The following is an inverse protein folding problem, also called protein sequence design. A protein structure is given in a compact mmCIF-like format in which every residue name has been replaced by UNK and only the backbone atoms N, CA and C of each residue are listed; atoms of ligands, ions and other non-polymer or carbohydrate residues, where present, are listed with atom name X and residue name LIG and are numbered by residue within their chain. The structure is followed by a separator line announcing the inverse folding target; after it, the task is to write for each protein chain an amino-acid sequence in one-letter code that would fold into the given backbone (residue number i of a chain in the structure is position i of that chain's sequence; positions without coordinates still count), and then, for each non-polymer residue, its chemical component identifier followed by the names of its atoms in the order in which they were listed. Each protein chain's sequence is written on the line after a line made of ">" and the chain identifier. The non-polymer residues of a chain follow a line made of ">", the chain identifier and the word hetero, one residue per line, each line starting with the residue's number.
data_IF_661842370489
#
_entry.id   IF_661842370489
#
_cell.length_a   1.000
_cell.length_b   1.000
_cell.length_c   1.000
_cell.angle_alpha   90.00
_cell.angle_beta   90.00
_cell.angle_gamma   90.00
#
_symmetry.space_group_name_H-M   'P 1'
#
loop_
_entity.id
_entity.type
_entity.pdbx_description
1 polymer ?
#
# COMPACT_ATOMS: atom_id res chain seq x y z
N UNK A 1 -2.46 -28.36 -5.85
CA UNK A 1 -1.92 -27.58 -5.92
C UNK A 1 -1.35 -26.99 -7.73
N UNK A 2 -1.29 -26.24 -7.69
CA UNK A 2 -1.04 -25.48 -9.34
C UNK A 2 0.19 -25.39 -9.25
N UNK A 3 1.30 -25.78 -10.54
CA UNK A 3 2.37 -25.91 -11.14
C UNK A 3 2.52 -24.32 -11.89
N UNK A 4 3.85 -23.93 -12.15
CA UNK A 4 3.47 -22.76 -12.98
C UNK A 4 5.44 -22.95 -13.46
N UNK A 5 5.19 -22.59 -14.66
CA UNK A 5 6.15 -22.68 -15.50
C UNK A 5 6.62 -21.86 -16.77
N UNK A 6 7.83 -21.25 -17.60
CA UNK A 6 7.51 -19.97 -17.92
C UNK A 6 8.72 -20.22 -19.32
N UNK A 7 8.07 -20.08 -20.64
CA UNK A 7 9.15 -20.40 -21.97
C UNK A 7 9.09 -19.28 -22.55
N UNK A 8 10.26 -18.93 -22.68
CA UNK A 8 10.78 -17.07 -23.11
C UNK A 8 10.95 -17.88 -24.62
N UNK A 9 10.58 -17.32 -25.70
CA UNK A 9 11.02 -17.28 -27.05
C UNK A 9 11.79 -16.09 -27.23
N UNK A 10 13.07 -16.16 -27.79
CA UNK A 10 14.26 -14.98 -27.94
C UNK A 10 13.90 -15.13 -29.35
N UNK A 11 13.88 -13.99 -30.45
CA UNK A 11 13.41 -13.97 -31.55
C UNK A 11 14.29 -12.06 -32.16
N UNK A 12 15.32 -12.75 -33.11
CA UNK A 12 15.81 -11.46 -33.58
C UNK A 12 14.79 -10.21 -33.73
N UNK A 13 15.24 -8.94 -33.72
CA UNK A 13 13.83 -8.16 -33.92
C UNK A 13 13.46 -7.97 -35.34
N UNK A 14 14.66 -8.23 -36.64
CA UNK A 14 14.85 -8.12 -37.56
C UNK A 14 13.69 -9.22 -38.27
N UNK A 15 14.01 -10.29 -37.85
CA UNK A 15 12.65 -11.59 -37.78
C UNK A 15 11.39 -11.58 -37.37
N UNK A 16 11.38 -10.63 -35.99
CA UNK A 16 10.04 -10.40 -36.01
C UNK A 16 9.14 -9.25 -36.94
N UNK A 17 9.95 -8.62 -37.57
CA UNK A 17 10.01 -7.13 -38.16
C UNK A 17 9.79 -8.09 -39.83
N UNK A 18 9.99 -8.62 -40.37
CA UNK A 18 10.08 -9.57 -41.83
C UNK A 18 8.78 -10.68 -41.09
N UNK A 19 8.65 -11.63 -40.06
CA UNK A 19 7.08 -12.16 -40.00
C UNK A 19 5.70 -11.15 -39.76
N UNK A 20 6.22 -10.72 -38.91
CA UNK A 20 5.04 -9.15 -39.01
C UNK A 20 4.73 -8.87 -40.15
N UNK A 21 5.60 -8.43 -41.21
CA UNK A 21 4.84 -7.82 -42.53
C UNK A 21 4.22 -9.25 -43.20
N UNK A 22 4.26 -10.55 -43.29
CA UNK A 22 3.45 -11.50 -43.91
C UNK A 22 2.46 -12.02 -43.21
N UNK A 23 1.75 -10.95 -42.03
CA UNK A 23 0.57 -10.93 -41.19
C UNK A 23 -0.78 -10.49 -42.07
N UNK A 24 -1.90 -11.50 -41.96
CA UNK A 24 -3.32 -10.23 -42.82
C UNK A 24 -3.62 -9.28 -41.70
N UNK A 25 -3.25 -8.98 -40.95
CA UNK A 25 -3.47 -7.64 -39.90
C UNK A 25 -1.92 -7.32 -39.44
N UNK A 26 -0.94 -6.62 -39.81
CA UNK A 26 0.58 -6.23 -39.24
C UNK A 26 0.53 -5.17 -38.66
N UNK A 27 1.01 -5.53 -37.26
CA UNK A 27 1.25 -4.13 -36.15
C UNK A 27 2.40 -3.38 -37.10
N UNK A 28 1.81 -2.18 -36.45
CA UNK A 28 3.62 -0.85 -37.15
C UNK A 28 4.89 -1.27 -36.46
N UNK A 29 5.62 -1.12 -37.31
CA UNK A 29 6.73 -1.72 -36.73
C UNK A 29 7.29 -1.14 -35.85
N UNK A 30 7.31 0.11 -35.88
CA UNK A 30 7.64 1.39 -34.05
C UNK A 30 7.28 0.55 -33.18
N UNK A 31 6.25 -0.07 -33.19
CA UNK A 31 5.20 -0.98 -32.17
C UNK A 31 5.88 -2.20 -31.51
N UNK A 32 6.57 -2.95 -32.91
CA UNK A 32 7.47 -4.01 -32.61
C UNK A 32 8.68 -3.65 -32.26
N UNK A 33 9.50 -2.83 -32.11
CA UNK A 33 10.57 -1.54 -31.78
C UNK A 33 10.26 -1.58 -30.62
N UNK A 34 9.27 -0.67 -30.40
CA UNK A 34 9.18 -0.49 -29.07
C UNK A 34 9.10 -1.38 -28.10
N UNK A 35 8.38 -2.71 -28.40
CA UNK A 35 8.46 -3.63 -27.46
C UNK A 35 9.59 -4.30 -27.28
N UNK A 36 10.50 -4.90 -28.02
CA UNK A 36 11.80 -5.16 -27.92
C UNK A 36 12.70 -4.33 -27.29
N UNK A 37 12.43 -2.96 -27.10
CA UNK A 37 13.35 -2.28 -25.69
C UNK A 37 12.74 -2.39 -24.92
N UNK A 38 11.57 -3.24 -24.34
CA UNK A 38 10.81 -3.05 -22.96
C UNK A 38 10.58 -4.64 -22.58
N UNK A 39 10.53 -5.50 -23.31
CA UNK A 39 10.57 -6.82 -22.96
C UNK A 39 11.26 -7.27 -21.73
N UNK A 40 10.87 -7.73 -20.57
CA UNK A 40 11.71 -8.02 -19.50
C UNK A 40 11.88 -9.61 -19.69
N UNK A 41 13.34 -10.06 -20.06
CA UNK A 41 13.56 -11.44 -20.11
C UNK A 41 13.48 -12.02 -18.54
N UNK A 42 13.22 -13.50 -18.72
CA UNK A 42 12.96 -14.21 -16.94
C UNK A 42 14.41 -13.89 -16.73
N UNK A 43 14.23 -13.34 -15.01
CA UNK A 43 15.25 -13.37 -14.49
C UNK A 43 15.09 -13.74 -13.19
N UNK A 44 15.86 -15.03 -12.83
CA UNK A 44 15.78 -16.08 -11.49
C UNK A 44 16.51 -15.25 -10.28
N UNK A 45 17.40 -13.88 -10.27
CA UNK A 45 18.30 -13.17 -9.54
C UNK A 45 16.90 -12.18 -8.61
N UNK A 46 16.19 -11.76 -9.82
CA UNK A 46 15.33 -10.62 -9.17
C UNK A 46 13.98 -11.27 -9.14
N UNK A 47 13.53 -12.46 -9.65
CA UNK A 47 12.30 -12.86 -9.46
C UNK A 47 12.57 -14.52 -8.73
N UNK A 48 12.61 -15.00 -7.68
CA UNK A 48 12.18 -16.19 -7.18
C UNK A 48 11.01 -16.94 -7.79
N UNK A 49 10.05 -16.15 -8.32
CA UNK A 49 9.06 -17.06 -8.76
C UNK A 49 9.47 -17.38 -10.43
N UNK A 50 10.39 -17.35 -10.82
CA UNK A 50 10.89 -17.43 -12.04
C UNK A 50 11.83 -18.23 -11.94
N UNK A 51 11.58 -19.42 -11.00
CA UNK A 51 12.91 -20.39 -11.22
C UNK A 51 12.67 -21.40 -12.01
N UNK A 52 11.36 -21.67 -12.57
CA UNK A 52 11.24 -22.40 -13.26
C UNK A 52 11.08 -21.75 -15.01
N UNK A 53 11.93 -20.86 -15.64
CA UNK A 53 12.04 -20.51 -16.78
C UNK A 53 12.77 -20.98 -17.79
N UNK A 54 12.49 -21.05 -18.70
CA UNK A 54 13.67 -21.78 -20.45
C UNK A 54 13.63 -20.77 -21.15
N UNK A 55 14.98 -20.50 -21.72
CA UNK A 55 14.82 -18.95 -22.92
C UNK A 55 15.41 -20.08 -24.21
N UNK A 56 14.45 -20.19 -25.15
CA UNK A 56 14.55 -20.85 -26.58
C UNK A 56 14.55 -19.63 -27.50
N UNK A 57 15.61 -19.89 -28.26
CA UNK A 57 16.07 -19.77 -30.06
C UNK A 57 14.58 -19.51 -30.41
N UNK A 58 14.09 -18.48 -31.13
CA UNK A 58 12.65 -18.79 -32.39
C UNK A 58 12.76 -19.18 -33.70
N UNK A 59 14.24 -19.51 -33.67
CA UNK A 59 14.72 -20.11 -35.09
C UNK A 59 14.89 -21.43 -34.72
N UNK A 60 15.18 -22.34 -35.68
CA UNK A 60 15.88 -23.51 -35.83
C UNK A 60 15.93 -24.72 -34.59
N UNK A 61 14.14 -24.68 -33.93
CA UNK A 61 13.79 -25.38 -32.44
C UNK A 61 14.37 -27.14 -33.79
N UNK A 62 15.25 -27.78 -32.29
CA UNK A 62 15.90 -28.64 -32.14
C UNK A 62 14.74 -29.73 -31.59
N UNK A 63 15.16 -31.27 -31.96
CA UNK A 63 14.31 -32.25 -30.88
C UNK A 63 15.00 -32.07 -29.51
N UNK A 64 16.27 -31.14 -29.18
CA UNK A 64 16.49 -31.28 -28.13
C UNK A 64 16.09 -30.00 -27.27
N UNK A 65 15.35 -29.08 -28.14
CA UNK A 65 14.49 -28.05 -27.11
C UNK A 65 13.22 -28.32 -26.93
N UNK A 66 12.51 -30.08 -27.83
CA UNK A 66 11.27 -30.33 -26.72
C UNK A 66 11.67 -30.86 -25.75
N UNK A 67 12.71 -31.68 -25.69
CA UNK A 67 12.96 -32.65 -24.77
C UNK A 67 13.03 -31.05 -23.16
N UNK A 68 14.09 -30.34 -23.46
CA UNK A 68 14.09 -29.18 -22.60
C UNK A 68 12.87 -28.55 -22.14
N UNK A 69 11.79 -28.68 -23.15
CA UNK A 69 10.30 -28.28 -22.69
C UNK A 69 9.61 -29.21 -22.02
N UNK A 70 9.99 -30.48 -22.57
CA UNK A 70 9.40 -31.71 -21.58
C UNK A 70 9.76 -31.68 -19.94
N UNK A 71 11.02 -31.47 -20.15
CA UNK A 71 11.54 -31.58 -18.66
C UNK A 71 11.29 -30.13 -17.78
N UNK A 72 11.10 -29.52 -18.32
CA UNK A 72 11.23 -27.99 -17.78
C UNK A 72 9.77 -28.51 -17.19
N UNK A 73 8.78 -28.96 -17.76
CA UNK A 73 7.29 -29.26 -17.60
C UNK A 73 7.14 -30.12 -16.23
N UNK A 74 8.25 -31.32 -16.53
CA UNK A 74 7.96 -32.43 -15.35
C UNK A 74 8.45 -31.72 -14.43
N UNK A 75 9.40 -30.79 -14.07
CA UNK A 75 10.30 -29.80 -13.22
C UNK A 75 9.21 -29.48 -12.18
N UNK A 76 7.95 -28.66 -13.09
CA UNK A 76 6.98 -27.54 -12.42
C UNK A 76 5.77 -28.33 -12.50
N UNK A 77 5.70 -29.37 -12.38
CA UNK A 77 4.92 -30.60 -11.78
C UNK A 77 5.33 -30.90 -10.68
N UNK A 78 6.51 -31.59 -10.20
CA UNK A 78 6.87 -32.27 -9.25
C UNK A 78 7.32 -30.80 -7.79
N UNK A 79 7.22 -29.81 -8.48
CA UNK A 79 7.57 -28.47 -8.41
C UNK A 79 6.38 -27.19 -7.94
N UNK A 80 5.06 -27.47 -7.44
CA UNK A 80 3.53 -26.76 -7.47
C UNK A 80 3.92 -25.59 -6.71
N UNK A 81 3.96 -24.66 -7.57
CA UNK A 81 3.77 -23.47 -7.25
C UNK A 81 2.85 -23.34 -5.55
N UNK A 82 3.83 -22.89 -4.31
CA UNK A 82 3.11 -22.81 -2.57
C UNK A 82 2.53 -21.55 -3.05
N UNK A 83 1.04 -21.61 -2.42
CA UNK A 83 0.25 -20.29 -2.38
C UNK A 83 1.25 -19.25 -1.85
N UNK A 84 1.33 -18.01 -2.30
CA UNK A 84 1.67 -17.25 -1.27
C UNK A 84 0.61 -17.16 -0.27
N UNK A 85 1.34 -17.90 1.07
CA UNK A 85 0.34 -17.49 1.97
C UNK A 85 0.76 -15.74 2.18
N UNK A 86 0.13 -14.76 1.47
CA UNK A 86 0.16 -13.71 2.18
C UNK A 86 0.04 -14.38 3.47
N UNK A 87 1.17 -13.63 4.35
CA UNK A 87 1.61 -14.16 6.18
C UNK A 87 0.21 -13.18 6.87
N UNK A 88 -0.91 -13.62 6.91
CA UNK A 88 -2.18 -13.02 6.99
C UNK A 88 -1.90 -12.81 8.47
N UNK A 89 -1.25 -13.59 9.51
CA UNK A 89 -0.96 -13.58 10.64
C UNK A 89 -0.20 -11.96 10.94
N UNK A 90 0.74 -11.70 10.28
CA UNK A 90 1.30 -10.51 10.18
C UNK A 90 0.82 -9.46 9.79
N UNK A 91 -0.21 -9.61 8.48
CA UNK A 91 -0.84 -8.37 8.06
C UNK A 91 -1.64 -8.15 9.10
N UNK A 92 -2.40 -9.19 9.92
CA UNK A 92 -3.30 -9.09 10.79
C UNK A 92 -2.78 -8.45 12.34
N UNK A 93 -1.66 -8.88 12.52
CA UNK A 93 -1.05 -8.23 13.59
C UNK A 93 -0.40 -7.12 13.72
N UNK A 94 -0.06 -6.54 12.10
CA UNK A 94 0.30 -5.26 11.49
C UNK A 94 -1.12 -4.52 11.58
N UNK A 95 -1.83 -4.88 11.23
CA UNK A 95 -3.57 -3.99 11.53
C UNK A 95 -4.11 -4.33 12.83
N UNK A 96 -3.89 -5.08 13.57
CA UNK A 96 -4.13 -5.05 15.31
C UNK A 96 -3.39 -4.11 16.34
N UNK A 97 -1.61 -3.97 15.66
CA UNK A 97 -0.74 -3.03 16.29
C UNK A 97 -1.23 -1.57 15.99
N UNK A 98 -1.97 -1.25 14.50
CA UNK A 98 -2.18 0.15 13.98
C UNK A 98 -3.66 0.31 14.77
N UNK A 99 -4.29 -0.64 15.00
CA UNK A 99 -6.18 -0.38 15.30
C UNK A 99 -5.82 -0.22 17.42
N UNK A 100 -4.77 -0.85 17.56
CA UNK A 100 -4.34 -0.60 18.75
C UNK A 100 -3.52 0.93 19.43
N UNK A 101 -3.19 1.13 18.26
CA UNK A 101 -2.55 2.45 18.81
C UNK A 101 -3.37 3.28 19.17
N UNK A 102 -3.00 4.35 20.57
CA UNK A 102 -3.87 4.96 21.09
C UNK A 102 -3.78 6.34 19.98
N UNK A 103 -3.12 6.27 18.99
CA UNK A 103 -3.53 7.52 18.14
C UNK A 103 -4.18 7.55 16.79
N UNK A 104 -4.77 6.16 16.79
CA UNK A 104 -5.73 6.05 15.73
C UNK A 104 -7.08 6.17 16.36
N UNK A 105 -6.82 5.48 17.73
CA UNK A 105 -8.32 5.88 18.81
C UNK A 105 -8.38 7.65 19.18
N UNK A 106 -7.04 8.03 19.18
CA UNK A 106 -7.48 9.68 19.88
C UNK A 106 -7.80 10.35 18.46
N UNK A 107 -7.23 10.35 17.21
CA UNK A 107 -8.07 11.06 15.77
C UNK A 107 -9.24 10.42 15.86
N UNK A 108 -9.95 9.50 15.94
CA UNK A 108 -11.36 9.19 15.78
C UNK A 108 -12.05 10.03 16.78
N UNK A 109 -11.64 10.03 18.20
CA UNK A 109 -12.51 10.70 19.08
C UNK A 109 -12.10 11.92 18.53
N UNK A 110 -10.93 12.75 18.32
CA UNK A 110 -11.02 14.12 17.84
C UNK A 110 -11.62 14.55 16.57
N UNK A 111 -11.95 13.40 15.56
CA UNK A 111 -13.17 14.06 14.54
C UNK A 111 -14.19 14.29 14.91
N UNK A 112 -15.04 13.00 16.08
CA UNK A 112 -16.26 13.04 16.53
C UNK A 112 -16.09 14.25 17.14
N UNK A 113 -15.21 14.94 17.85
CA UNK A 113 -15.61 16.39 18.60
C UNK A 113 -15.64 17.39 17.45
N UNK A 114 -14.01 17.23 16.71
CA UNK A 114 -14.71 18.56 16.00
C UNK A 114 -16.19 18.82 14.77
N UNK A 115 -16.77 17.35 14.70
CA UNK A 115 -17.84 16.99 14.00
C UNK A 115 -18.96 17.99 14.85
N UNK A 116 -19.00 17.28 15.92
CA UNK A 116 -19.69 17.75 16.63
C UNK A 116 -20.05 19.57 17.50
N UNK A 117 -18.47 19.91 17.65
CA UNK A 117 -18.16 21.09 17.65
C UNK A 117 -18.42 22.12 16.66
N UNK A 118 -18.50 21.83 15.11
CA UNK A 118 -19.03 22.17 13.80
C UNK A 118 -20.23 22.86 14.27
N UNK A 119 -20.89 21.64 13.81
CA UNK A 119 -22.41 21.14 14.26
C UNK A 119 -22.77 22.42 15.23
N UNK A 120 -22.51 22.47 17.02
CA UNK A 120 -22.89 22.98 17.83
C UNK A 120 -22.55 24.74 17.20
N UNK A 121 -21.42 25.40 16.87
CA UNK A 121 -21.04 26.46 15.96
C UNK A 121 -22.13 26.82 14.66
N UNK A 122 -21.98 25.89 13.74
CA UNK A 122 -23.46 26.04 13.02
C UNK A 122 -25.02 26.52 13.58
N UNK A 123 -25.60 25.44 14.49
CA UNK A 123 -26.77 26.01 15.14
C UNK A 123 -26.75 27.25 15.75
N UNK A 124 -25.34 27.56 16.47
CA UNK A 124 -25.41 29.10 16.64
C UNK A 124 -25.24 30.54 16.22
N UNK A 125 -25.46 30.17 14.70
CA UNK A 125 -25.74 30.76 13.35
C UNK A 125 -24.17 31.97 13.26
N UNK A 126 -22.90 31.36 13.25
CA UNK A 126 -21.53 31.79 13.08
C UNK A 126 -21.43 32.00 11.75
N UNK A 127 -20.66 32.94 11.09
CA UNK A 127 -20.85 32.98 10.23
C UNK A 127 -19.81 32.10 9.27
N UNK A 128 -20.21 31.95 7.55
CA UNK A 128 -19.68 30.73 6.88
C UNK A 128 -17.78 30.97 6.89
N UNK A 129 -17.99 32.50 6.75
CA UNK A 129 -16.28 32.78 6.99
C UNK A 129 -15.74 32.41 7.84
N UNK A 130 -16.31 32.89 9.34
CA UNK A 130 -16.17 31.77 10.29
C UNK A 130 -15.62 30.67 10.46
N UNK A 131 -16.88 29.67 9.97
CA UNK A 131 -16.88 28.38 10.00
C UNK A 131 -15.56 27.75 9.44
N UNK A 132 -15.24 28.51 8.43
CA UNK A 132 -13.95 28.29 7.53
C UNK A 132 -12.30 28.35 8.53
N UNK A 133 -12.46 29.93 9.14
CA UNK A 133 -11.42 29.63 10.23
C UNK A 133 -11.02 29.36 11.37
N UNK A 134 -12.71 28.77 12.71
CA UNK A 134 -12.67 27.80 12.71
C UNK A 134 -12.03 26.07 13.22
N UNK A 135 -12.63 25.35 11.53
CA UNK A 135 -12.32 24.25 10.64
C UNK A 135 -10.77 24.22 10.82
N UNK A 136 -10.00 25.22 10.62
CA UNK A 136 -8.60 25.32 10.10
C UNK A 136 -7.82 25.37 11.40
N UNK A 137 -8.52 26.12 12.57
CA UNK A 137 -8.28 25.94 13.96
C UNK A 137 -8.22 24.90 14.50
N UNK A 138 -9.58 24.04 14.11
CA UNK A 138 -9.54 22.66 15.15
C UNK A 138 -8.74 21.98 14.79
N UNK A 139 -8.56 21.89 12.74
CA UNK A 139 -7.90 20.87 12.31
C UNK A 139 -6.16 20.74 13.23
N UNK A 140 -5.62 22.27 12.95
CA UNK A 140 -4.51 22.36 13.34
C UNK A 140 -4.27 21.76 14.79
N UNK A 141 -5.07 22.02 15.84
CA UNK A 141 -4.95 21.59 16.83
C UNK A 141 -5.28 20.19 16.92
N UNK A 142 -5.77 19.53 16.28
CA UNK A 142 -5.75 18.22 15.92
C UNK A 142 -4.71 17.20 15.46
N UNK A 143 -3.83 18.17 14.64
CA UNK A 143 -2.60 17.97 14.45
C UNK A 143 -1.51 17.84 15.32
N UNK A 144 -1.57 19.13 16.07
CA UNK A 144 -0.70 19.21 17.41
C UNK A 144 -0.59 17.89 18.38
N UNK A 145 -2.18 17.60 18.99
CA UNK A 145 -2.45 16.89 19.64
C UNK A 145 -1.92 15.27 19.36
N UNK A 146 -2.21 15.01 17.81
CA UNK A 146 -1.54 13.27 17.38
C UNK A 146 -0.41 13.72 17.25
N UNK A 147 0.22 14.79 16.96
CA UNK A 147 1.91 14.73 17.01
C UNK A 147 2.53 14.50 18.43
N UNK A 148 1.89 15.29 19.60
CA UNK A 148 2.16 15.35 20.70
C UNK A 148 2.22 13.86 21.62
N UNK A 149 1.05 12.83 21.07
CA UNK A 149 0.55 11.36 21.41
C UNK A 149 1.98 10.75 21.10
N UNK A 150 2.18 10.70 19.32
CA UNK A 150 3.04 10.31 18.97
C UNK A 150 4.21 10.26 19.42
N UNK A 151 4.73 11.62 19.73
CA UNK A 151 6.17 11.63 20.53
C UNK A 151 5.95 10.96 22.12
N UNK A 152 5.18 11.58 22.81
CA UNK A 152 5.23 10.54 24.27
C UNK A 152 4.82 9.59 24.36
N UNK A 153 4.47 8.69 23.01
CA UNK A 153 4.33 7.29 23.33
C UNK A 153 5.80 6.56 22.56
N UNK A 154 6.59 7.05 21.79
CA UNK A 154 7.56 7.07 21.40
C UNK A 154 8.91 7.37 23.15
N UNK A 155 8.49 8.45 23.66
CA UNK A 155 9.47 8.03 24.97
C UNK A 155 9.02 6.83 26.19
N UNK A 156 7.84 6.76 25.76
CA UNK A 156 7.08 5.73 27.21
C UNK A 156 7.64 4.25 26.41
N UNK A 157 7.79 4.07 25.19
CA UNK A 157 8.21 3.11 24.30
C UNK A 157 10.00 2.73 25.07
N UNK A 158 10.93 3.83 25.49
CA UNK A 158 11.81 3.91 25.85
C UNK A 158 12.33 3.54 27.49
N UNK A 159 11.74 3.73 28.02
CA UNK A 159 11.05 3.58 29.24
C UNK A 159 10.42 2.68 29.91
N UNK A 160 9.94 1.47 29.99
CA UNK A 160 9.54 0.19 30.83
C UNK A 160 10.84 -0.17 32.21
N UNK A 161 10.08 0.41 33.32
CA UNK A 161 9.94 -0.89 34.40
C UNK A 161 9.37 0.48 35.12
N UNK A 162 7.95 0.37 35.42
CA UNK A 162 7.34 0.31 37.20
C UNK A 162 5.58 1.15 36.98
N UNK A 163 4.72 0.06 37.33
CA UNK A 163 3.67 0.61 37.89
C UNK A 163 2.32 1.76 36.90
N UNK A 164 1.48 1.43 37.66
CA UNK A 164 -0.26 2.00 38.28
C UNK A 164 -0.87 2.53 37.27
N UNK A 165 -1.82 1.79 36.43
CA UNK A 165 -3.11 1.81 36.43
C UNK A 165 -3.99 2.96 36.74
N UNK A 166 -3.80 3.78 35.37
CA UNK A 166 -4.31 4.77 34.66
C UNK A 166 -4.86 4.98 33.83
N UNK A 167 -5.89 4.39 32.84
CA UNK A 167 -5.80 4.73 31.47
C UNK A 167 -5.47 6.45 31.08
N UNK A 168 -4.18 6.37 30.24
CA UNK A 168 -3.77 7.63 29.56
C UNK A 168 -5.12 8.62 28.91
N UNK A 169 -5.29 7.27 27.94
CA UNK A 169 -6.52 8.49 27.05
C UNK A 169 -7.31 8.96 27.24
N UNK A 170 -8.22 8.82 28.56
CA UNK A 170 -8.90 9.38 29.00
C UNK A 170 -8.84 10.84 29.85
N UNK A 171 -7.32 11.07 30.57
CA UNK A 171 -6.89 12.65 30.76
C UNK A 171 -6.38 13.34 28.94
N UNK A 172 -5.90 12.77 28.19
CA UNK A 172 -5.06 13.30 27.14
C UNK A 172 -6.22 14.39 26.11
N UNK A 173 -7.62 12.86 26.20
CA UNK A 173 -8.99 13.56 25.50
C UNK A 173 -9.47 14.41 26.41
N UNK A 174 -9.63 14.87 27.46
CA UNK A 174 -10.32 15.88 28.32
C UNK A 174 -9.88 16.94 27.83
N UNK A 175 -8.25 17.11 28.26
CA UNK A 175 -7.43 18.29 27.32
C UNK A 175 -7.68 18.62 26.34
N UNK A 176 -7.78 18.05 24.73
CA UNK A 176 -7.63 18.21 24.12
C UNK A 176 -9.76 18.89 23.39
N UNK A 177 -10.68 18.19 24.20
CA UNK A 177 -12.20 18.86 24.21
C UNK A 177 -12.47 20.08 24.73
N UNK A 178 -11.26 20.24 26.38
CA UNK A 178 -11.61 21.67 26.64
C UNK A 178 -11.16 22.81 25.88
N UNK A 179 -9.97 22.51 25.03
CA UNK A 179 -9.22 23.62 24.24
C UNK A 179 -9.99 23.58 23.07
N UNK A 180 -10.86 22.79 22.31
CA UNK A 180 -11.86 22.85 21.42
C UNK A 180 -12.80 23.72 21.65
N UNK A 181 -13.26 23.51 22.76
CA UNK A 181 -14.67 24.06 23.49
C UNK A 181 -13.89 25.69 23.44
N UNK A 182 -13.17 25.91 24.33
CA UNK A 182 -12.58 27.59 24.21
C UNK A 182 -12.43 27.97 22.83
N UNK A 183 -11.78 27.33 22.23
CA UNK A 183 -11.80 27.82 20.76
C UNK A 183 -13.00 28.52 19.96
N UNK A 184 -14.31 27.42 20.44
CA UNK A 184 -15.58 27.54 19.85
C UNK A 184 -15.84 28.44 20.04
N UNK A 185 -15.58 29.32 21.71
CA UNK A 185 -16.22 30.23 22.34
C UNK A 185 -15.35 31.23 22.06
N UNK A 186 -14.72 31.45 21.66
CA UNK A 186 -13.92 32.90 20.83
C UNK A 186 -15.09 33.11 19.49
N UNK A 187 -15.73 32.03 19.52
CA UNK A 187 -16.64 32.42 18.08
C UNK A 187 -17.91 32.91 18.02
N UNK A 188 -18.24 32.15 19.42
CA UNK A 188 -19.71 32.43 19.66
C UNK A 188 -20.09 33.51 20.77
N UNK A 189 -18.87 33.99 21.45
CA UNK A 189 -19.49 34.86 22.43
C UNK A 189 -18.91 36.26 21.79
N UNK A 190 -18.80 36.03 20.55
CA UNK A 190 -18.08 37.48 19.83
C UNK A 190 -19.78 38.71 19.70
#
# INVERSE_FOLDING_TARGET
>A
SLSFCQVFLECPLECCLQRNRLRSHPLPDQTICLMATKIEKPDLKKNAWERNSLVLKSFDCTSEDNEQIISLLATALENPVKQNEENTEQKEADRAICAASTAHQADQTCRRIISQTMKEAKDKNVLPSEMKSLAEELNKLKAQFLEDLRQGNNLRNQVCIQNEYSDPATSEMSSFQKEATNVVNKYILK
#
